data_IF_341958116571
#
_entry.id   IF_341958116571
#
_cell.length_a   1.000
_cell.length_b   1.000
_cell.length_c   1.000
_cell.angle_alpha   90.00
_cell.angle_beta   90.00
_cell.angle_gamma   90.00
#
_symmetry.space_group_name_H-M   'P 1'
#
loop_
_entity.id
_entity.type
_entity.pdbx_description
1 polymer ?
#
# COMPACT_ATOMS: atom_id res chain seq x y z
N UNK A 1 19.23 7.60 7.61
CA UNK A 1 18.50 7.92 8.41
C UNK A 1 19.02 9.37 8.71
N UNK A 2 18.45 10.68 9.47
CA UNK A 2 18.93 11.58 9.98
C UNK A 2 18.87 11.15 11.34
N UNK A 3 19.71 11.94 12.33
CA UNK A 3 19.60 11.75 13.68
C UNK A 3 20.39 13.18 14.17
N UNK A 4 20.07 13.80 15.70
CA UNK A 4 20.16 14.22 16.12
C UNK A 4 20.91 13.91 17.47
N UNK A 5 22.11 14.50 17.82
CA UNK A 5 23.30 13.05 18.62
C UNK A 5 22.55 11.66 17.94
N UNK A 6 22.62 10.91 19.20
CA UNK A 6 22.37 9.49 19.15
C UNK A 6 21.25 9.12 18.61
N UNK A 7 20.08 10.17 18.47
CA UNK A 7 18.68 9.84 18.12
C UNK A 7 18.24 9.86 16.48
N UNK A 8 17.33 8.96 15.89
CA UNK A 8 16.85 9.25 15.21
C UNK A 8 15.97 10.12 14.77
N UNK A 9 15.82 11.03 14.18
CA UNK A 9 14.96 12.11 13.83
C UNK A 9 14.17 12.24 12.76
N UNK A 10 14.50 11.49 11.48
CA UNK A 10 13.81 11.45 10.12
C UNK A 10 14.51 10.25 9.72
N UNK A 11 14.15 9.63 8.68
CA UNK A 11 14.04 8.21 8.26
C UNK A 11 12.90 7.85 6.94
N UNK A 12 13.74 7.50 5.91
CA UNK A 12 12.97 6.50 4.61
C UNK A 12 13.98 5.21 4.59
N UNK A 13 13.42 4.42 4.54
CA UNK A 13 13.13 2.96 3.78
C UNK A 13 13.94 2.78 2.70
N UNK A 14 15.00 2.13 2.18
CA UNK A 14 15.52 2.20 0.69
C UNK A 14 15.90 0.74 0.30
N UNK A 15 15.12 0.49 -0.57
CA UNK A 15 15.45 -1.33 -1.18
C UNK A 15 16.66 -0.74 -2.44
N UNK A 16 17.48 -1.71 -2.73
CA UNK A 16 18.37 -1.14 -3.93
C UNK A 16 17.25 -2.21 -4.95
N UNK A 17 17.76 -1.98 -6.10
CA UNK A 17 17.24 -2.60 -7.19
C UNK A 17 18.37 -2.70 -7.88
N UNK A 18 19.09 -4.17 -8.57
CA UNK A 18 19.97 -4.36 -8.79
C UNK A 18 19.51 -3.84 -10.81
N UNK A 19 20.15 -3.23 -11.53
CA UNK A 19 19.97 -3.23 -12.82
C UNK A 19 21.04 -2.87 -13.60
N UNK A 20 21.20 -3.00 -14.90
CA UNK A 20 22.08 -2.80 -15.84
C UNK A 20 22.59 -1.31 -15.96
N UNK A 21 21.62 -0.61 -16.57
CA UNK A 21 22.17 1.12 -16.00
C UNK A 21 22.74 1.57 -14.60
N UNK A 22 22.93 0.79 -13.48
CA UNK A 22 23.82 1.16 -12.56
C UNK A 22 22.37 0.73 -11.34
N UNK A 23 22.86 0.85 -10.23
CA UNK A 23 22.35 0.71 -8.60
C UNK A 23 21.09 2.05 -8.77
N UNK A 24 19.64 1.47 -8.34
CA UNK A 24 18.67 2.45 -8.09
C UNK A 24 17.85 1.79 -6.76
N UNK A 25 17.66 2.75 -6.06
CA UNK A 25 16.92 2.77 -4.90
C UNK A 25 15.69 3.20 -5.05
N UNK A 26 14.41 2.50 -4.16
CA UNK A 26 12.98 2.75 -4.36
C UNK A 26 12.65 2.61 -2.53
N UNK A 27 11.91 3.27 -2.05
CA UNK A 27 11.69 3.84 -0.47
C UNK A 27 10.84 1.76 -0.10
N UNK A 28 9.79 1.52 -0.78
CA UNK A 28 9.85 0.25 -0.62
C UNK A 28 9.32 -0.51 -2.06
N UNK A 29 9.61 -1.29 -2.56
CA UNK A 29 8.94 -2.14 -3.50
C UNK A 29 7.41 -2.23 -3.45
N UNK A 30 6.18 -2.21 -4.70
CA UNK A 30 4.81 -2.56 -4.76
C UNK A 30 4.12 -1.64 -3.44
N UNK A 31 5.13 -0.64 -3.40
CA UNK A 31 4.26 0.61 -2.38
C UNK A 31 3.75 1.71 -2.69
N UNK A 32 2.38 1.72 -2.65
CA UNK A 32 2.08 2.85 -3.29
C UNK A 32 2.69 4.20 -2.51
N UNK A 33 2.21 4.30 -1.47
CA UNK A 33 2.80 5.46 -0.43
C UNK A 33 3.67 5.01 0.26
N UNK A 34 5.33 5.62 0.53
CA UNK A 34 5.38 5.36 1.68
C UNK A 34 6.72 7.03 2.10
N UNK A 35 5.91 7.63 2.51
CA UNK A 35 6.77 8.97 2.48
C UNK A 35 7.55 8.57 3.96
N UNK A 36 8.76 9.45 3.95
CA UNK A 36 9.42 9.75 4.57
C UNK A 36 8.88 10.33 6.32
N UNK A 37 9.76 9.07 7.05
CA UNK A 37 9.19 9.52 8.65
C UNK A 37 9.87 11.05 9.41
N UNK A 38 9.60 11.46 10.08
CA UNK A 38 10.04 12.58 10.67
C UNK A 38 9.48 13.57 11.75
N UNK A 39 10.33 14.00 12.98
CA UNK A 39 8.97 14.52 14.12
C UNK A 39 9.04 15.87 13.67
N UNK A 40 9.63 16.36 12.76
CA UNK A 40 9.66 18.12 12.26
C UNK A 40 9.66 18.09 11.11
N UNK A 41 9.35 19.39 10.40
CA UNK A 41 9.71 19.46 9.20
C UNK A 41 11.26 19.99 8.80
N UNK A 42 12.00 20.18 9.63
CA UNK A 42 13.03 20.31 9.39
C UNK A 42 13.89 19.30 9.44
N UNK A 43 13.64 18.50 10.36
CA UNK A 43 14.39 16.96 9.80
C UNK A 43 14.40 16.22 9.02
N UNK A 44 12.46 16.28 8.62
CA UNK A 44 12.28 16.19 6.89
C UNK A 44 13.42 16.72 5.86
N UNK A 45 13.54 18.26 6.25
CA UNK A 45 14.81 18.97 5.04
C UNK A 45 16.18 18.63 5.35
N UNK A 46 16.44 18.65 6.64
CA UNK A 46 17.91 17.80 6.44
C UNK A 46 17.53 16.37 5.94
N UNK A 47 17.18 15.15 6.02
CA UNK A 47 17.01 14.30 5.39
C UNK A 47 16.91 14.45 3.99
N UNK A 48 16.57 15.10 3.34
CA UNK A 48 16.12 15.29 2.15
C UNK A 48 17.27 15.70 1.76
N UNK A 49 18.01 16.13 2.03
CA UNK A 49 19.51 17.25 1.55
C UNK A 49 20.48 16.42 2.22
N UNK A 50 20.51 14.99 2.94
CA UNK A 50 21.46 14.16 2.94
C UNK A 50 21.04 12.76 2.15
N UNK A 51 19.89 12.37 1.81
CA UNK A 51 19.39 11.31 0.57
C UNK A 51 20.47 12.26 -0.71
N UNK A 52 19.96 12.84 -1.17
CA UNK A 52 20.83 13.93 -2.45
C UNK A 52 22.30 13.66 -2.30
N UNK A 53 22.75 14.22 -1.15
CA UNK A 53 24.55 14.22 -1.12
C UNK A 53 24.97 12.76 -0.69
N UNK A 54 24.08 11.56 0.00
CA UNK A 54 24.23 9.88 -0.19
C UNK A 54 24.14 9.59 -2.00
N UNK A 55 23.45 10.26 -2.78
CA UNK A 55 23.03 9.61 -3.68
C UNK A 55 24.24 10.29 -4.86
N UNK A 56 24.75 11.24 -4.51
CA UNK A 56 25.99 11.62 -4.90
C UNK A 56 27.05 11.11 -4.65
N UNK A 57 27.46 11.08 -3.31
CA UNK A 57 28.64 9.78 -2.49
C UNK A 57 28.72 8.54 -3.38
N UNK A 58 27.57 7.70 -3.57
CA UNK A 58 27.32 6.86 -3.80
C UNK A 58 27.58 6.22 -5.34
N UNK A 59 27.44 7.34 -6.35
CA UNK A 59 27.10 7.27 -7.09
C UNK A 59 25.89 6.23 -7.81
N UNK A 60 24.59 6.22 -7.00
CA UNK A 60 23.47 5.59 -6.99
C UNK A 60 22.70 6.79 -8.01
N UNK A 61 22.15 6.06 -9.33
CA UNK A 61 21.29 6.73 -10.35
C UNK A 61 20.50 7.28 -10.34
N UNK A 62 19.47 6.79 -9.10
CA UNK A 62 17.82 7.58 -8.63
C UNK A 62 17.99 6.58 -7.32
N UNK A 63 17.55 7.75 -6.46
CA UNK A 63 16.22 7.40 -4.96
C UNK A 63 14.89 7.32 -5.27
N UNK A 64 14.08 6.67 -5.25
CA UNK A 64 12.42 6.59 -5.30
C UNK A 64 11.67 6.52 -4.22
N UNK A 65 11.55 8.12 -3.80
CA UNK A 65 10.36 8.34 -2.65
C UNK A 65 8.93 8.20 -2.86
N UNK A 66 8.17 7.51 -2.19
CA UNK A 66 6.94 6.96 -2.88
C UNK A 66 6.09 7.93 -1.52
N UNK A 67 6.35 9.32 -1.30
CA UNK A 67 5.99 10.44 -0.73
C UNK A 67 6.66 11.55 -0.98
N UNK A 68 5.70 12.78 -0.34
CA UNK A 68 6.59 14.36 -0.29
C UNK A 68 7.75 14.63 0.12
N UNK A 69 8.72 14.73 -0.70
CA UNK A 69 9.46 15.75 -0.10
C UNK A 69 10.07 17.25 0.08
N UNK A 70 10.53 18.01 0.46
CA UNK A 70 10.38 19.17 0.43
C UNK A 70 11.35 19.44 -0.98
N UNK A 71 10.99 20.46 -2.38
CA UNK A 71 11.62 20.88 -3.18
C UNK A 71 12.87 21.56 -3.13
N UNK A 72 13.74 21.23 -3.68
CA UNK A 72 15.15 21.34 -3.43
C UNK A 72 16.49 21.15 -4.44
N UNK A 73 17.87 21.93 -4.81
CA UNK A 73 17.88 20.91 -5.75
C UNK A 73 18.14 19.58 -5.77
N UNK A 74 18.78 18.80 -6.99
CA UNK A 74 18.65 17.14 -6.56
C UNK A 74 17.22 16.33 -6.46
N UNK A 75 15.88 17.01 -6.40
CA UNK A 75 14.72 16.41 -6.07
C UNK A 75 13.93 16.89 -6.77
N UNK A 76 13.80 15.61 -7.78
CA UNK A 76 12.23 15.97 -8.90
C UNK A 76 11.03 15.29 -7.92
N UNK A 77 10.09 16.63 -8.25
CA UNK A 77 8.57 16.01 -7.88
C UNK A 77 7.85 15.70 -8.77
N UNK A 78 7.50 14.32 -8.59
CA UNK A 78 6.49 14.32 -10.11
C UNK A 78 5.02 13.16 -9.26
N UNK A 79 4.12 14.07 -9.87
CA UNK A 79 2.35 13.81 -9.66
C UNK A 79 2.38 12.47 -10.45
N UNK A 80 2.20 11.24 -9.36
CA UNK A 80 2.24 9.72 -10.28
C UNK A 80 0.38 9.61 -9.99
N UNK A 81 -0.23 9.86 -8.80
CA UNK A 81 -1.05 8.50 -8.62
C UNK A 81 -2.24 10.23 -7.53
N UNK A 82 -3.41 9.77 -7.25
CA UNK A 82 -4.15 10.10 -6.48
C UNK A 82 -4.30 9.70 -5.46
N UNK A 83 -4.45 10.16 -4.13
CA UNK A 83 -5.11 9.32 -3.26
C UNK A 83 -6.87 9.54 -2.67
N UNK A 84 -7.52 8.60 -2.24
CA UNK A 84 -8.35 8.69 -1.96
C UNK A 84 -8.54 8.36 -0.14
N UNK A 85 -9.00 8.97 0.65
CA UNK A 85 -8.73 8.79 2.29
C UNK A 85 -10.47 8.74 2.86
N UNK A 86 -10.48 8.04 3.35
CA UNK A 86 -12.08 7.78 4.10
C UNK A 86 -11.62 7.73 6.13
N UNK A 87 -12.56 9.17 6.75
CA UNK A 87 -11.84 8.97 8.23
C UNK A 87 -12.94 8.02 8.54
N UNK A 88 -12.42 6.72 9.46
CA UNK A 88 -12.98 5.88 9.90
C UNK A 88 -13.51 5.96 11.23
N UNK A 89 -13.44 7.15 11.82
CA UNK A 89 -13.85 7.81 12.98
C UNK A 89 -15.02 7.82 13.24
N UNK A 90 -16.10 7.86 12.51
CA UNK A 90 -17.37 8.08 13.04
C UNK A 90 -17.88 6.52 13.29
N UNK A 91 -17.21 5.90 12.94
CA UNK A 91 -17.93 4.08 12.94
C UNK A 91 -18.69 3.85 11.90
N UNK A 92 -18.62 2.25 11.72
CA UNK A 92 -19.36 2.36 10.45
C UNK A 92 -20.66 2.50 10.55
N UNK A 93 -21.51 2.51 10.74
CA UNK A 93 -22.98 2.94 10.67
C UNK A 93 -22.99 4.73 10.22
N UNK A 94 -22.63 5.65 10.86
CA UNK A 94 -22.30 6.51 10.33
C UNK A 94 -21.57 6.54 8.63
N UNK A 95 -20.48 6.25 8.39
CA UNK A 95 -19.78 5.94 7.46
C UNK A 95 -20.98 5.58 6.21
N UNK A 96 -21.39 4.33 6.90
CA UNK A 96 -22.79 4.02 6.13
C UNK A 96 -23.75 4.56 5.13
N UNK A 97 -24.35 5.39 6.09
CA UNK A 97 -25.04 6.60 6.14
C UNK A 97 -24.57 7.49 5.34
N UNK A 98 -23.94 7.87 5.42
CA UNK A 98 -22.91 9.09 3.95
C UNK A 98 -22.69 8.55 2.90
N UNK A 99 -22.82 7.05 2.55
CA UNK A 99 -22.76 6.06 2.05
C UNK A 99 -24.27 5.85 0.49
N UNK A 100 -25.12 5.43 1.80
CA UNK A 100 -26.40 5.61 1.43
C UNK A 100 -26.93 6.27 0.54
N UNK A 101 -26.17 7.51 0.30
CA UNK A 101 -27.33 8.44 -0.80
C UNK A 101 -26.77 8.16 -2.22
N UNK A 102 -25.56 7.40 -2.19
CA UNK A 102 -24.64 7.38 -3.54
C UNK A 102 -24.43 6.04 -4.37
N UNK A 103 -24.27 6.01 -5.43
CA UNK A 103 -23.88 4.42 -6.14
C UNK A 103 -23.75 3.22 -5.44
N UNK A 104 -22.93 3.69 -4.37
CA UNK A 104 -22.19 2.46 -3.45
C UNK A 104 -23.59 1.35 -2.82
N UNK A 105 -24.60 2.31 -2.05
CA UNK A 105 -25.79 2.13 -1.72
C UNK A 105 -26.31 0.51 -2.70
N UNK A 106 -26.73 1.46 -4.17
CA UNK A 106 -27.04 0.77 -4.57
C UNK A 106 -26.33 -0.83 -5.28
N UNK A 107 -25.15 -0.41 -5.08
CA UNK A 107 -24.11 -1.67 -5.61
C UNK A 107 -24.08 -2.54 -4.33
N UNK A 108 -24.35 -2.26 -3.20
CA UNK A 108 -24.63 -3.21 -1.71
C UNK A 108 -25.63 -4.08 -1.60
N UNK A 109 -27.07 -3.09 -2.02
CA UNK A 109 -28.17 -4.02 -2.25
C UNK A 109 -28.60 -4.79 -3.14
N UNK A 110 -27.51 -4.79 -4.62
CA UNK A 110 -27.54 -5.35 -5.77
C UNK A 110 -26.57 -7.16 -4.99
N UNK A 111 -25.62 -6.58 -4.64
CA UNK A 111 -24.63 -7.78 -4.21
C UNK A 111 -25.42 -8.72 -3.63
N UNK A 112 -26.43 -7.80 -2.46
CA UNK A 112 -27.42 -9.00 -1.35
C UNK A 112 -28.07 -9.15 -1.72
N UNK A 113 -28.95 -9.02 -2.73
CA UNK A 113 -30.06 -9.63 -3.51
C UNK A 113 -29.87 -10.33 -4.17
N UNK A 114 -28.64 -10.81 -5.11
CA UNK A 114 -27.93 -11.79 -5.86
C UNK A 114 -27.43 -12.56 -5.13
N UNK A 115 -27.25 -12.75 -3.29
CA UNK A 115 -26.67 -13.83 -2.96
C UNK A 115 -25.36 -13.82 -2.73
N UNK A 116 -24.48 -12.37 -3.11
CA UNK A 116 -23.20 -12.71 -2.47
C UNK A 116 -23.14 -12.26 -0.79
N UNK A 117 -22.24 -12.88 -0.35
CA UNK A 117 -21.83 -12.64 1.18
C UNK A 117 -20.34 -12.25 0.83
N UNK A 118 -20.06 -12.04 2.17
CA UNK A 118 -18.64 -11.09 2.53
C UNK A 118 -18.30 -11.92 4.19
N UNK A 119 -17.24 -12.48 3.61
CA UNK A 119 -16.20 -12.43 5.17
C UNK A 119 -14.78 -12.43 5.32
N UNK A 120 -14.27 -11.84 6.89
CA UNK A 120 -13.04 -11.19 6.59
C UNK A 120 -12.17 -12.74 7.00
N UNK A 121 -11.44 -12.81 6.70
CA UNK A 121 -10.37 -13.85 6.65
C UNK A 121 -8.80 -13.87 7.40
N UNK A 122 -8.18 -13.98 8.08
CA UNK A 122 -6.76 -14.33 8.36
C UNK A 122 -6.32 -15.68 7.82
N UNK A 123 -7.09 -16.40 7.09
CA UNK A 123 -6.78 -17.84 6.95
C UNK A 123 -6.31 -17.79 5.37
N UNK A 124 -4.38 -18.45 5.92
CA UNK A 124 -3.56 -19.13 4.74
C UNK A 124 -4.48 -20.04 3.59
N UNK A 125 -5.39 -20.58 4.12
CA UNK A 125 -6.59 -21.27 3.05
C UNK A 125 -7.05 -20.42 1.76
N UNK A 126 -7.47 -19.12 2.42
CA UNK A 126 -7.34 -18.33 1.54
C UNK A 126 -6.58 -16.92 0.34
N UNK A 127 -5.65 -17.61 0.66
CA UNK A 127 -4.47 -17.06 0.06
C UNK A 127 -4.10 -17.79 -1.53
N UNK A 128 -4.85 -18.67 -1.64
CA UNK A 128 -4.63 -19.53 -3.28
C UNK A 128 -5.79 -18.71 -3.91
N UNK A 129 -7.00 -18.69 -3.08
CA UNK A 129 -8.53 -17.78 -3.90
C UNK A 129 -8.11 -16.59 -3.99
N UNK A 130 -7.28 -15.62 -3.66
CA UNK A 130 -6.90 -14.97 -3.51
C UNK A 130 -5.81 -14.50 -4.38
N UNK A 131 -4.64 -15.39 -4.84
CA UNK A 131 -3.87 -15.11 -5.91
C UNK A 131 -4.57 -15.77 -7.41
N UNK A 132 -5.37 -16.44 -7.80
CA UNK A 132 -6.01 -17.13 -8.44
C UNK A 132 -6.70 -16.05 -8.99
N UNK A 133 -7.69 -15.40 -7.92
CA UNK A 133 -8.30 -13.68 -8.80
C UNK A 133 -7.27 -12.62 -8.88
N UNK A 134 -6.58 -12.15 -8.01
CA UNK A 134 -5.27 -11.87 -8.71
C UNK A 134 -4.69 -11.79 -10.13
N UNK A 135 -4.23 -12.87 -10.41
CA UNK A 135 -3.82 -13.51 -11.64
C UNK A 135 -4.75 -13.16 -13.02
N UNK A 136 -6.01 -13.50 -12.20
CA UNK A 136 -7.35 -12.95 -13.31
C UNK A 136 -7.61 -11.94 -13.54
N UNK A 137 -7.43 -10.63 -12.48
CA UNK A 137 -7.84 -9.84 -12.56
C UNK A 137 -6.49 -9.11 -13.32
N UNK A 138 -4.91 -9.41 -12.96
CA UNK A 138 -4.11 -8.91 -13.62
C UNK A 138 -3.70 -9.14 -15.64
N UNK A 139 -4.30 -10.31 -15.93
CA UNK A 139 -4.50 -10.47 -16.98
C UNK A 139 -5.51 -9.85 -17.81
N UNK A 140 -6.45 -10.16 -17.22
CA UNK A 140 -7.66 -9.57 -17.73
C UNK A 140 -7.00 -7.76 -18.22
N UNK A 141 -6.38 -6.85 -17.08
CA UNK A 141 -6.02 -5.70 -17.23
C UNK A 141 -4.76 -5.69 -18.17
N UNK A 142 -4.17 -6.81 -18.57
CA UNK A 142 -3.04 -6.40 -18.92
C UNK A 142 -1.81 -5.67 -18.69
N UNK A 143 -1.66 -5.78 -17.46
CA UNK A 143 -0.52 -5.60 -16.27
C UNK A 143 0.30 -6.33 -16.06
N UNK A 144 1.72 -5.96 -15.46
CA UNK A 144 2.02 -7.30 -14.46
C UNK A 144 1.16 -7.56 -13.59
N UNK A 145 1.72 -8.85 -12.47
CA UNK A 145 1.69 -9.36 -11.58
C UNK A 145 2.52 -9.35 -10.52
N UNK A 146 2.26 -9.00 -8.97
CA UNK A 146 3.01 -9.32 -8.23
C UNK A 146 3.64 -10.99 -7.93
N UNK A 147 5.10 -11.19 -7.67
CA UNK A 147 5.61 -12.82 -7.47
C UNK A 147 4.41 -13.20 -6.59
N UNK A 148 3.99 -14.38 -6.40
CA UNK A 148 2.84 -15.21 -5.90
C UNK A 148 4.04 -15.15 -4.17
N UNK A 149 5.26 -15.28 -4.11
CA UNK A 149 5.88 -15.29 -2.79
C UNK A 149 6.19 -13.97 -2.23
N UNK A 150 5.54 -12.77 -2.65
CA UNK A 150 5.57 -11.61 -2.07
C UNK A 150 4.07 -11.41 -1.73
N UNK A 151 2.88 -12.22 -2.13
CA UNK A 151 1.70 -12.04 -1.82
C UNK A 151 1.97 -13.14 -0.23
N UNK A 152 2.37 -14.13 -0.53
CA UNK A 152 2.74 -15.36 0.41
C UNK A 152 3.39 -14.33 2.00
N UNK A 153 4.12 -13.79 1.73
CA UNK A 153 5.23 -12.80 3.20
C UNK A 153 4.16 -11.75 3.22
N UNK A 154 3.35 -11.33 2.33
CA UNK A 154 2.57 -10.30 3.20
C UNK A 154 1.56 -10.64 4.51
N UNK A 155 1.06 -12.14 3.84
CA UNK A 155 0.02 -13.04 4.54
C UNK A 155 0.80 -13.22 5.87
N UNK A 156 1.82 -13.98 5.94
CA UNK A 156 3.28 -14.10 6.68
C UNK A 156 3.47 -13.10 7.90
N UNK A 157 4.04 -12.04 7.18
CA UNK A 157 3.96 -10.82 8.03
C UNK A 157 3.65 -10.28 8.64
N UNK A 158 2.29 -9.37 7.38
CA UNK A 158 1.29 -8.96 8.27
C UNK A 158 -0.26 -8.97 8.52
N UNK A 159 -0.46 -10.06 8.22
CA UNK A 159 -2.05 -11.05 8.28
C UNK A 159 -1.93 -11.76 9.34
N UNK A 160 -1.08 -12.60 9.65
CA UNK A 160 -0.58 -13.49 10.56
C UNK A 160 -0.55 -12.82 11.77
N UNK A 161 0.33 -11.66 12.11
CA UNK A 161 0.85 -10.95 12.51
C UNK A 161 -0.22 -9.97 13.19
N UNK A 162 -1.22 -9.82 12.35
CA UNK A 162 -2.56 -9.26 12.86
C UNK A 162 -2.73 -7.17 12.64
N UNK A 163 -1.36 -7.24 11.88
CA UNK A 163 -1.37 -6.24 11.16
C UNK A 163 -2.25 -6.29 9.46
N UNK A 164 -3.44 -6.84 9.24
CA UNK A 164 -3.95 -7.18 8.20
C UNK A 164 -5.15 -8.18 8.30
N UNK A 165 -5.78 -8.27 6.91
CA UNK A 165 -7.36 -9.20 6.52
C UNK A 165 -7.14 -9.22 5.20
N UNK A 166 -8.00 -10.47 4.79
CA UNK A 166 -8.69 -10.14 3.40
C UNK A 166 -10.35 -10.22 4.27
N UNK A 167 -10.87 -9.72 2.87
CA UNK A 167 -12.16 -9.31 2.54
C UNK A 167 -12.70 -10.01 1.63
N UNK A 168 -13.28 -11.24 1.62
CA UNK A 168 -13.58 -13.01 0.73
C UNK A 168 -15.11 -12.65 0.02
N UNK A 169 -15.08 -12.03 -0.78
CA UNK A 169 -17.03 -12.47 -1.51
C UNK A 169 -17.28 -13.14 -2.26
N UNK A 170 -18.31 -14.10 -1.56
CA UNK A 170 -18.21 -15.07 -2.02
C UNK A 170 -19.66 -15.16 -2.80
N UNK A 171 -19.88 -16.17 -3.85
CA UNK A 171 -21.52 -16.12 -4.20
C UNK A 171 -21.64 -17.62 -4.54
N UNK A 172 -22.68 -18.31 -4.62
CA UNK A 172 -22.66 -19.86 -4.03
C UNK A 172 -21.64 -20.46 -3.27
N UNK A 173 -20.69 -20.13 -2.84
CA UNK A 173 -19.43 -20.84 -1.98
C UNK A 173 -18.65 -20.64 -2.66
N UNK A 174 -18.70 -19.79 -3.85
CA UNK A 174 -17.31 -19.87 -4.62
C UNK A 174 -16.64 -18.34 -4.28
N UNK A 175 -15.24 -18.22 -4.36
CA UNK A 175 -15.10 -16.70 -3.56
C UNK A 175 -14.71 -15.59 -5.54
N UNK A 176 -15.73 -15.26 -5.52
CA UNK A 176 -15.87 -14.28 -6.51
C UNK A 176 -14.69 -12.78 -6.62
N UNK A 177 -14.83 -11.85 -5.64
CA UNK A 177 -13.48 -11.18 -5.25
C UNK A 177 -12.90 -11.09 -4.19
N UNK A 178 -12.01 -10.44 -4.42
CA UNK A 178 -10.89 -10.73 -2.61
C UNK A 178 -10.58 -9.43 -2.38
N UNK A 179 -10.50 -8.61 -1.22
CA UNK A 179 -9.80 -7.41 -1.12
C UNK A 179 -8.94 -7.65 0.39
N UNK A 180 -7.59 -6.91 0.30
CA UNK A 180 -6.60 -7.16 0.85
C UNK A 180 -6.32 -6.11 1.73
N UNK A 181 -6.42 -6.16 2.99
CA UNK A 181 -6.58 -4.63 3.66
C UNK A 181 -5.14 -4.91 4.99
N UNK A 182 -4.08 -3.72 5.02
CA UNK A 182 -3.03 -3.51 5.80
C UNK A 182 -3.48 -2.38 6.62
N UNK A 183 -3.14 -2.76 8.33
CA UNK A 183 -3.81 -2.10 8.84
C UNK A 183 -2.56 -1.80 9.84
N UNK A 184 -2.10 -0.37 10.21
CA UNK A 184 -0.95 0.19 10.93
C UNK A 184 -1.34 1.87 11.66
N UNK A 185 -0.89 1.99 13.07
CA UNK A 185 -1.06 3.14 13.06
C UNK A 185 -2.25 4.14 13.04
N UNK A 186 -3.29 2.90 13.78
CA UNK A 186 -4.86 4.02 13.42
C UNK A 186 -5.52 3.93 11.81
N UNK A 187 -4.68 3.58 10.86
CA UNK A 187 -4.83 3.95 9.79
C UNK A 187 -4.94 2.25 9.13
N UNK A 188 -5.94 1.93 7.97
CA UNK A 188 -6.37 0.69 7.25
C UNK A 188 -5.88 1.28 5.57
N UNK A 189 -4.81 0.30 5.12
CA UNK A 189 -4.58 0.13 3.64
C UNK A 189 -5.25 -0.99 2.88
N UNK A 190 -6.30 -0.52 2.16
CA UNK A 190 -6.68 -0.92 0.49
C UNK A 190 -5.73 -1.46 -0.17
N UNK A 191 -5.04 -2.40 0.03
CA UNK A 191 -3.80 -2.72 -0.44
C UNK A 191 -4.07 -3.45 -2.11
N UNK A 192 -5.09 -4.36 -2.20
CA UNK A 192 -5.77 -5.08 -3.11
C UNK A 192 -6.94 -5.23 -3.38
N UNK A 193 -7.02 -4.99 -4.92
CA UNK A 193 -9.08 -5.70 -5.00
C UNK A 193 -8.50 -6.23 -6.06
N UNK A 194 -9.01 -7.37 -5.90
CA UNK A 194 -9.10 -8.48 -7.19
C UNK A 194 -10.31 -9.03 -7.56
N UNK A 195 -10.79 -9.39 -8.85
CA UNK A 195 -12.19 -10.46 -9.08
C UNK A 195 -12.00 -10.49 -10.61
#
# INVERSE_FOLDING_TARGET
AQTEGERIVAGTPAVELAGWRGRRYVALPFTDHCPPLGETRSAIQALSRNLVAWRDLTGARELVVHGALPAGDGVHLVSRAVRHTLSLTAGSQAILKQLQSGPVARAIRKAEREGVTARVSTSTADLSSFYRLHLATRRRLGVPIQPKRFIESIWRECVAGGLGFAVVAEWRSQPIATALFLAWNGTLIYKFGVS
#
